data_IF_951407936599
#
_entry.id   IF_951407936599
#
_cell.length_a   1.000
_cell.length_b   1.000
_cell.length_c   1.000
_cell.angle_alpha   90.00
_cell.angle_beta   90.00
_cell.angle_gamma   90.00
#
_symmetry.space_group_name_H-M   'P 1'
#
loop_
_entity.id
_entity.type
_entity.pdbx_description
1 polymer ?
#
# COMPACT_ATOMS: atom_id res chain seq x y z
N UNK A 1 36.54 3.88 58.71
CA UNK A 1 35.58 4.32 57.30
C UNK A 1 36.36 5.22 56.23
N UNK A 2 35.61 4.58 55.26
CA UNK A 2 35.62 5.25 53.75
C UNK A 2 35.40 4.07 52.77
N UNK A 3 34.08 4.09 52.24
CA UNK A 3 34.12 2.84 51.30
C UNK A 3 34.34 4.01 50.06
N UNK A 4 34.73 2.93 48.62
CA UNK A 4 35.29 3.73 47.92
C UNK A 4 34.30 3.06 46.62
N UNK A 5 34.53 3.99 45.32
CA UNK A 5 33.89 4.12 43.89
C UNK A 5 32.88 3.51 43.40
N UNK A 6 31.90 3.87 42.53
CA UNK A 6 31.85 3.71 41.36
C UNK A 6 31.33 4.15 39.87
N UNK A 7 31.37 4.46 39.29
CA UNK A 7 30.85 5.17 38.09
C UNK A 7 29.84 3.42 37.19
N UNK A 8 28.69 3.84 36.78
CA UNK A 8 28.45 3.06 35.82
C UNK A 8 27.32 4.33 34.84
N UNK A 9 28.13 4.16 33.54
CA UNK A 9 27.16 4.82 32.43
C UNK A 9 26.08 4.69 32.11
N UNK A 10 25.39 5.26 31.68
CA UNK A 10 23.98 5.17 31.41
C UNK A 10 24.13 4.36 29.87
N UNK A 11 23.66 2.89 29.69
CA UNK A 11 23.48 2.66 28.04
C UNK A 11 22.46 2.56 27.89
N UNK A 12 22.03 4.18 27.19
CA UNK A 12 20.92 4.51 26.67
C UNK A 12 20.85 3.29 25.04
N UNK A 13 19.98 2.27 25.32
CA UNK A 13 19.95 1.06 23.96
C UNK A 13 19.12 1.86 23.32
N UNK A 14 18.98 3.11 22.69
CA UNK A 14 18.09 3.20 21.30
C UNK A 14 17.90 2.07 20.07
N UNK A 15 17.15 1.06 20.15
CA UNK A 15 16.43 0.27 19.29
C UNK A 15 15.99 0.89 18.00
N UNK A 16 16.60 1.41 17.43
CA UNK A 16 16.54 1.86 16.16
C UNK A 16 16.64 0.84 15.04
N UNK A 17 15.25 0.14 14.88
CA UNK A 17 14.92 -0.58 13.89
C UNK A 17 15.16 0.13 12.31
N UNK A 18 15.85 -0.04 11.74
CA UNK A 18 16.06 0.41 10.56
C UNK A 18 15.04 0.15 9.45
N UNK A 19 13.94 0.31 9.76
CA UNK A 19 12.93 0.19 8.39
C UNK A 19 13.39 0.25 6.82
N UNK A 20 14.30 -0.57 6.31
CA UNK A 20 14.92 -0.49 5.12
C UNK A 20 14.04 -0.43 4.23
N UNK A 21 13.73 0.61 3.26
CA UNK A 21 12.79 0.49 2.11
C UNK A 21 13.46 -0.66 1.19
N UNK A 22 13.38 -1.80 0.93
CA UNK A 22 14.34 -2.77 0.01
C UNK A 22 13.61 -1.75 -1.34
N UNK A 23 14.63 -1.05 -1.99
CA UNK A 23 14.73 -0.97 -3.55
C UNK A 23 15.33 -2.12 -3.80
N UNK A 24 14.11 -3.13 -3.96
CA UNK A 24 14.88 -4.90 -4.56
C UNK A 24 14.35 -4.77 -6.39
N UNK A 25 15.73 -5.12 -6.93
CA UNK A 25 15.87 -5.51 -8.37
C UNK A 25 15.01 -6.71 -8.87
N UNK A 26 13.53 -6.45 -8.02
CA UNK A 26 12.74 -7.94 -8.30
C UNK A 26 11.81 -7.69 -9.49
N UNK A 27 12.08 -8.68 -10.35
CA UNK A 27 11.46 -7.92 -11.30
C UNK A 27 9.70 -8.26 -11.10
N UNK A 28 8.77 -8.95 -10.52
CA UNK A 28 7.85 -9.11 -9.78
C UNK A 28 7.37 -7.95 -9.24
N UNK A 29 7.71 -6.98 -8.67
CA UNK A 29 8.00 -5.87 -8.11
C UNK A 29 7.82 -5.01 -9.58
N UNK A 30 8.21 -4.93 -9.88
CA UNK A 30 8.72 -4.17 -11.15
C UNK A 30 7.80 -4.05 -11.96
N UNK A 31 6.83 -5.05 -12.47
CA UNK A 31 5.41 -5.65 -13.23
C UNK A 31 4.29 -5.59 -12.41
N UNK A 32 4.55 -5.71 -10.99
CA UNK A 32 3.29 -5.01 -10.36
C UNK A 32 3.26 -3.69 -10.12
N UNK A 33 4.65 -2.52 -9.99
CA UNK A 33 4.29 -1.19 -9.84
C UNK A 33 3.54 -0.84 -11.45
N UNK A 34 4.18 -1.27 -12.69
CA UNK A 34 3.58 -1.10 -13.66
C UNK A 34 2.01 -1.48 -13.68
N UNK A 35 1.48 -2.49 -13.64
CA UNK A 35 0.19 -2.70 -13.94
C UNK A 35 -0.42 -1.93 -12.72
N UNK A 36 -0.48 -1.17 -11.50
CA UNK A 36 -1.12 -0.86 -10.59
C UNK A 36 -0.47 0.49 -11.12
N UNK A 37 0.24 1.27 -12.09
CA UNK A 37 -0.10 2.33 -12.65
C UNK A 37 -0.59 2.47 -13.46
N UNK A 38 -0.45 1.49 -14.56
CA UNK A 38 -1.78 1.52 -15.86
C UNK A 38 -3.41 1.64 -14.87
N UNK A 39 -3.20 0.73 -14.26
CA UNK A 39 -4.98 0.59 -13.22
C UNK A 39 -5.46 2.44 -12.73
N UNK A 40 -4.32 2.96 -12.41
CA UNK A 40 -4.37 4.02 -11.78
C UNK A 40 -4.69 5.41 -12.75
N UNK A 41 -3.51 5.09 -13.94
CA UNK A 41 -3.73 5.99 -14.88
C UNK A 41 -5.32 5.91 -15.92
N UNK A 42 -5.46 4.35 -15.98
CA UNK A 42 -7.22 4.19 -16.58
C UNK A 42 -8.09 4.80 -15.93
N UNK A 43 -7.87 4.70 -14.90
CA UNK A 43 -9.21 4.93 -14.02
C UNK A 43 -8.97 6.53 -13.66
N UNK A 44 -8.03 7.19 -13.51
CA UNK A 44 -8.06 9.02 -13.77
C UNK A 44 -8.39 9.26 -14.57
N UNK A 45 -8.26 8.79 -15.99
CA UNK A 45 -8.86 9.28 -17.46
C UNK A 45 -10.17 9.14 -17.00
N UNK A 46 -10.69 8.17 -16.85
CA UNK A 46 -12.46 7.80 -16.52
C UNK A 46 -13.05 8.94 -15.50
N UNK A 47 -12.21 8.75 -14.54
CA UNK A 47 -12.86 9.54 -13.32
C UNK A 47 -12.76 11.27 -14.30
N UNK A 48 -11.77 11.87 -14.64
CA UNK A 48 -11.60 13.59 -15.42
C UNK A 48 -12.82 13.39 -16.32
N UNK A 49 -12.94 12.17 -17.27
CA UNK A 49 -13.83 12.05 -17.95
C UNK A 49 -15.54 12.58 -17.57
N UNK A 50 -15.69 11.85 -16.37
CA UNK A 50 -16.75 11.86 -15.44
C UNK A 50 -17.46 13.32 -14.81
N UNK A 51 -16.34 13.55 -14.34
CA UNK A 51 -15.84 15.01 -13.64
C UNK A 51 -16.15 16.06 -15.04
N UNK A 52 -15.94 15.83 -15.87
CA UNK A 52 -16.68 17.03 -16.92
C UNK A 52 -17.62 17.01 -17.32
N UNK A 53 -18.36 15.85 -17.95
CA UNK A 53 -19.54 15.11 -18.26
C UNK A 53 -20.52 15.45 -17.27
N UNK A 54 -20.28 15.03 -16.19
CA UNK A 54 -21.41 15.23 -15.10
C UNK A 54 -20.82 15.46 -13.76
N UNK A 55 -20.19 16.75 -13.03
CA UNK A 55 -19.46 17.13 -11.93
C UNK A 55 -18.97 16.30 -11.04
N UNK A 56 -19.26 16.40 -10.03
CA UNK A 56 -18.91 15.70 -8.58
C UNK A 56 -19.71 14.46 -8.69
N UNK A 57 -20.76 14.16 -8.71
CA UNK A 57 -21.84 13.20 -8.25
C UNK A 57 -21.46 12.10 -9.81
N UNK A 58 -20.93 12.03 -11.18
CA UNK A 58 -20.37 11.04 -11.78
C UNK A 58 -18.88 11.04 -11.47
N UNK A 59 -18.32 11.38 -10.64
CA UNK A 59 -17.08 10.76 -10.09
C UNK A 59 -17.21 10.14 -9.33
N UNK A 60 -18.39 9.84 -8.37
CA UNK A 60 -18.51 8.65 -7.51
C UNK A 60 -19.06 7.67 -8.27
N UNK A 61 -19.81 7.30 -9.30
CA UNK A 61 -20.26 6.46 -10.63
C UNK A 61 -18.55 5.84 -10.39
N UNK A 62 -17.78 6.36 -11.18
CA UNK A 62 -16.84 6.06 -11.81
C UNK A 62 -15.65 5.32 -10.40
N UNK A 63 -15.56 5.54 -9.58
CA UNK A 63 -14.47 5.19 -8.39
C UNK A 63 -15.83 3.83 -8.11
N UNK A 64 -16.73 3.86 -7.98
CA UNK A 64 -17.80 2.78 -7.28
C UNK A 64 -17.82 1.66 -8.57
N UNK A 65 -18.19 2.07 -9.56
CA UNK A 65 -18.51 0.86 -10.38
C UNK A 65 -17.48 0.51 -11.67
N UNK A 66 -16.79 1.11 -11.76
CA UNK A 66 -15.55 1.43 -13.23
C UNK A 66 -14.20 0.84 -12.50
N UNK A 67 -13.61 1.35 -11.10
CA UNK A 67 -12.55 0.75 -10.98
C UNK A 67 -12.63 -0.68 -10.60
N UNK A 68 -13.56 -1.65 -10.07
CA UNK A 68 -13.99 -2.95 -9.64
C UNK A 68 -13.78 -3.89 -11.62
N UNK A 69 -14.06 -3.60 -12.18
CA UNK A 69 -14.12 -3.80 -14.15
C UNK A 69 -12.31 -3.42 -14.15
N UNK A 70 -12.18 -2.62 -14.59
CA UNK A 70 -11.01 -2.14 -14.63
C UNK A 70 -9.70 -3.23 -14.10
N UNK A 71 -10.11 -3.26 -12.91
CA UNK A 71 -9.35 -4.32 -12.16
C UNK A 71 -9.48 -5.75 -12.52
N UNK A 72 -10.78 -6.04 -12.66
CA UNK A 72 -10.52 -6.93 -12.91
C UNK A 72 -10.41 -7.44 -14.42
N UNK A 73 -10.34 -6.91 -15.42
CA UNK A 73 -9.99 -6.49 -17.12
C UNK A 73 -8.40 -6.61 -17.26
N UNK A 74 -7.84 -6.02 -15.73
CA UNK A 74 -5.92 -6.23 -15.78
C UNK A 74 -5.90 -7.58 -15.30
N UNK A 75 -6.44 -7.95 -14.15
CA UNK A 75 -6.20 -8.75 -13.95
C UNK A 75 -6.09 -10.61 -14.71
N UNK A 76 -7.42 -10.65 -15.59
CA UNK A 76 -7.88 -11.19 -16.64
C UNK A 76 -6.37 -11.36 -17.74
N UNK A 77 -5.68 -10.42 -18.04
CA UNK A 77 -4.85 -9.94 -18.93
C UNK A 77 -3.54 -10.53 -18.97
N UNK A 78 -3.31 -10.01 -17.37
CA UNK A 78 -1.94 -10.36 -16.87
C UNK A 78 -1.25 -11.33 -15.88
N UNK A 79 -2.84 -11.95 -15.60
CA UNK A 79 -2.87 -13.08 -14.86
C UNK A 79 -2.51 -12.51 -12.91
N UNK A 80 -2.02 -11.33 -12.90
CA UNK A 80 -1.95 -10.90 -11.18
C UNK A 80 -3.39 -10.82 -10.54
N UNK A 81 -3.66 -10.82 -9.81
CA UNK A 81 -4.48 -10.39 -8.44
C UNK A 81 -4.51 -9.24 -8.46
N UNK A 82 -5.81 -8.01 -8.93
CA UNK A 82 -5.24 -6.51 -8.74
C UNK A 82 -6.76 -5.40 -8.22
N UNK A 83 -6.35 -4.99 -7.39
CA UNK A 83 -7.53 -4.61 -6.49
C UNK A 83 -6.96 -3.28 -5.91
N UNK A 84 -7.72 -2.90 -5.22
CA UNK A 84 -7.95 -1.46 -4.22
C UNK A 84 -8.74 -2.13 -2.71
N UNK A 85 -8.00 -1.36 -2.13
CA UNK A 85 -8.62 -1.53 -0.47
C UNK A 85 -8.16 0.21 0.20
N UNK A 86 -8.94 0.23 1.12
CA UNK A 86 -8.60 1.11 2.03
C UNK A 86 -8.82 0.94 3.46
N UNK A 87 -8.53 1.81 4.80
CA UNK A 87 -9.02 1.95 5.87
C UNK A 87 -10.39 2.83 6.30
N UNK A 88 -10.51 3.37 4.59
CA UNK A 88 -11.95 4.72 4.76
C UNK A 88 -12.40 3.80 3.87
N UNK A 89 -13.69 2.71 3.54
CA UNK A 89 -14.01 1.97 2.41
C UNK A 89 -14.95 3.05 1.88
N UNK A 90 -14.64 2.93 0.39
CA UNK A 90 -16.49 3.38 -0.56
C UNK A 90 -17.15 2.64 -1.42
N UNK A 91 -16.73 1.18 -1.34
CA UNK A 91 -17.41 -0.29 -1.79
C UNK A 91 -17.08 -1.42 -0.56
N UNK A 92 -17.64 -1.27 0.80
CA UNK A 92 -17.63 -2.31 1.41
C UNK A 92 -17.45 -3.93 1.28
N UNK A 93 -18.64 -4.40 0.15
CA UNK A 93 -18.86 -5.32 -0.13
C UNK A 93 -17.60 -5.87 -1.32
N UNK A 94 -16.78 -5.08 -1.68
CA UNK A 94 -15.32 -5.68 -2.81
C UNK A 94 -13.99 -4.66 -2.28
N UNK A 95 -14.19 -4.03 -1.45
CA UNK A 95 -12.95 -3.52 -1.36
C UNK A 95 -12.21 -3.41 0.13
N UNK A 96 -12.94 -4.21 0.83
CA UNK A 96 -12.78 -4.47 2.53
C UNK A 96 -10.90 -5.07 2.38
N UNK A 97 -10.22 -4.58 3.36
CA UNK A 97 -9.04 -5.26 3.43
C UNK A 97 -8.75 -6.33 3.98
N UNK A 98 -7.79 -7.69 3.47
CA UNK A 98 -7.86 -8.44 4.54
C UNK A 98 -6.83 -7.94 5.62
N UNK A 99 -6.87 -9.07 6.56
CA UNK A 99 -5.79 -9.15 7.52
C UNK A 99 -3.97 -8.57 7.26
N UNK A 100 -3.93 -8.94 6.38
CA UNK A 100 -2.50 -8.59 5.78
C UNK A 100 -2.64 -7.18 5.25
N UNK A 101 -3.19 -6.64 3.89
CA UNK A 101 -3.39 -5.61 3.41
C UNK A 101 -3.85 -4.21 4.65
N UNK A 102 -4.50 -4.95 5.53
CA UNK A 102 -5.20 -3.93 6.63
C UNK A 102 -3.27 -3.87 7.48
N UNK A 103 -2.68 -4.54 7.82
CA UNK A 103 -1.33 -4.16 8.61
C UNK A 103 -0.46 -3.26 8.06
N UNK A 104 -0.42 -3.36 6.37
CA UNK A 104 0.64 -2.66 6.06
C UNK A 104 -0.29 -1.13 5.36
N UNK A 105 -1.78 -1.00 5.37
CA UNK A 105 -1.98 -0.10 5.44
C UNK A 105 -2.45 0.72 7.17
N UNK A 106 -1.93 0.35 7.85
CA UNK A 106 -2.19 0.84 9.22
C UNK A 106 -0.32 1.39 9.36
N UNK A 107 0.26 0.50 9.28
CA UNK A 107 1.68 0.87 8.46
C UNK A 107 2.05 2.01 7.95
N UNK A 108 1.20 2.31 6.47
CA UNK A 108 1.50 3.35 5.99
C UNK A 108 0.79 5.00 6.24
N UNK A 109 0.09 4.81 7.39
CA UNK A 109 -0.67 6.00 8.00
C UNK A 109 0.22 5.97 9.15
N UNK A 110 0.98 5.14 9.76
CA UNK A 110 2.18 5.76 10.50
C UNK A 110 2.98 6.47 10.44
N UNK A 111 3.46 5.73 8.74
CA UNK A 111 5.15 6.07 7.97
C UNK A 111 4.22 7.70 7.20
N UNK A 112 3.49 7.84 7.10
CA UNK A 112 2.59 9.19 6.46
C UNK A 112 2.60 10.09 7.70
N UNK A 113 2.68 9.85 8.73
CA UNK A 113 2.06 10.77 10.09
C UNK A 113 3.52 10.97 10.74
N UNK A 114 4.91 10.33 10.36
CA UNK A 114 5.93 10.69 10.80
C UNK A 114 6.94 11.36 9.70
N UNK A 115 6.28 11.76 8.81
CA UNK A 115 6.57 12.75 7.53
C UNK A 115 6.98 12.14 6.42
N UNK A 116 6.93 10.93 5.78
CA UNK A 116 7.67 10.29 5.00
C UNK A 116 6.67 10.70 4.05
N UNK A 117 7.16 10.95 2.28
CA UNK A 117 6.17 11.25 1.54
C UNK A 117 5.90 10.50 0.99
N UNK A 118 4.18 10.18 0.81
CA UNK A 118 3.37 9.01 0.45
C UNK A 118 4.01 8.61 -0.74
N UNK A 119 4.82 9.86 -2.03
CA UNK A 119 4.86 9.09 -3.34
C UNK A 119 5.89 7.99 -3.35
N UNK A 120 6.59 8.06 -2.41
CA UNK A 120 8.04 6.60 -2.50
C UNK A 120 7.51 5.84 -1.59
N UNK A 121 6.10 5.89 -0.56
CA UNK A 121 5.66 4.79 -0.28
C UNK A 121 5.25 3.44 -1.14
N UNK A 122 5.96 2.39 -0.44
CA UNK A 122 5.21 0.92 -1.19
C UNK A 122 6.02 -0.09 0.03
N UNK A 123 5.39 -1.01 -0.53
CA UNK A 123 5.45 -2.26 0.42
C UNK A 123 5.49 -3.41 -0.45
N UNK A 124 6.09 -4.46 -0.49
CA UNK A 124 6.24 -5.50 -1.37
C UNK A 124 6.56 -6.75 -0.37
N UNK A 125 6.30 -8.22 -0.44
CA UNK A 125 6.63 -9.19 0.51
C UNK A 125 6.67 -10.24 -0.21
N UNK A 126 7.15 -10.98 0.19
CA UNK A 126 7.16 -12.78 -0.47
C UNK A 126 6.55 -13.36 0.17
N UNK A 127 5.74 -14.24 0.75
CA UNK A 127 5.37 -15.30 1.63
C UNK A 127 5.38 -16.06 0.97
N UNK A 128 6.15 -17.59 1.37
CA UNK A 128 5.66 -19.10 1.35
C UNK A 128 4.87 -19.46 1.83
N UNK A 129 4.04 -19.76 0.61
CA UNK A 129 2.75 -20.51 0.59
C UNK A 129 3.28 -22.01 1.37
N UNK A 130 2.84 -22.47 3.27
CA UNK A 130 3.41 -23.61 3.79
C UNK A 130 2.44 -24.59 2.95
N UNK A 131 3.02 -25.35 1.83
CA UNK A 131 2.99 -26.84 1.29
C UNK A 131 1.66 -26.83 -0.15
N UNK A 132 2.24 -26.65 -0.92
CA UNK A 132 1.41 -27.46 -2.14
C UNK A 132 2.70 -27.33 -3.15
N UNK A 133 3.34 -28.80 -3.14
CA UNK A 133 4.28 -28.95 -4.91
C UNK A 133 3.49 -29.27 -5.32
#
# INVERSE_FOLDING_TARGET
>A
MKPYTLLAAGCALTLIGALQAETTDDANVAEAKSIVMEFFNTLMGELQTAIKDGGQSGAVIVCNARAPLIAAELSQQTGWDVGRTSLKLRNPSQNAPDDWEKAVLLEFEQRKSDGEDVKTMAYAETIEADGEK
#
